data_IF_628771003270
#
_entry.id   IF_628771003270
#
_cell.length_a   1.000
_cell.length_b   1.000
_cell.length_c   1.000
_cell.angle_alpha   90.00
_cell.angle_beta   90.00
_cell.angle_gamma   90.00
#
_symmetry.space_group_name_H-M   'P 1'
#
loop_
_entity.id
_entity.type
_entity.pdbx_description
1 polymer ?
#
# COMPACT_ATOMS: atom_id res chain seq x y z
N UNK A 1 -10.84 28.39 4.24
CA UNK A 1 -10.16 27.61 3.06
C UNK A 1 -8.55 27.06 2.82
N UNK A 2 -7.66 26.51 3.68
CA UNK A 2 -6.68 26.01 4.36
C UNK A 2 -6.09 25.65 2.82
N UNK A 3 -5.50 26.31 1.97
CA UNK A 3 -5.03 25.47 0.84
C UNK A 3 -3.59 24.42 0.99
N UNK A 4 -3.90 22.86 1.07
CA UNK A 4 -2.86 21.98 1.50
C UNK A 4 -2.02 22.55 0.08
N UNK A 5 -0.48 22.63 0.41
CA UNK A 5 -0.05 23.34 -0.62
C UNK A 5 0.62 22.13 -1.22
N UNK A 6 1.01 22.02 -2.47
CA UNK A 6 1.40 21.41 -3.23
C UNK A 6 2.72 20.49 -2.62
N UNK A 7 2.55 19.29 -2.35
CA UNK A 7 4.03 17.92 -2.33
C UNK A 7 5.28 19.09 -2.63
N UNK A 8 5.96 19.43 -2.24
CA UNK A 8 6.88 19.39 -2.53
C UNK A 8 7.89 18.08 -2.43
N UNK A 9 9.16 17.80 -2.57
CA UNK A 9 10.13 16.67 -1.86
C UNK A 9 10.62 16.84 -0.78
N UNK A 10 10.39 18.24 -0.27
CA UNK A 10 10.79 18.69 1.39
C UNK A 10 9.76 19.04 2.15
N UNK A 11 8.77 18.08 1.48
CA UNK A 11 7.49 18.27 2.98
C UNK A 11 7.93 17.33 4.61
N UNK A 12 8.83 18.30 4.91
CA UNK A 12 9.06 18.07 6.83
C UNK A 12 8.58 17.64 7.24
N UNK A 13 7.22 18.03 7.53
CA UNK A 13 6.28 17.57 8.22
C UNK A 13 5.90 16.29 7.98
N UNK A 14 5.50 15.72 6.91
CA UNK A 14 4.87 14.67 6.28
C UNK A 14 5.95 13.51 6.49
N UNK A 15 7.32 14.01 5.93
CA UNK A 15 8.41 12.92 6.35
C UNK A 15 8.71 12.12 7.90
N UNK A 16 8.62 13.34 8.65
CA UNK A 16 8.39 13.70 10.19
C UNK A 16 7.31 12.82 10.36
N UNK A 17 5.94 12.80 9.94
CA UNK A 17 4.99 11.98 10.36
C UNK A 17 5.01 10.46 10.30
N UNK A 18 5.31 10.15 8.69
CA UNK A 18 5.39 9.06 8.52
C UNK A 18 7.09 7.78 9.39
N UNK A 19 7.98 9.01 9.64
CA UNK A 19 8.99 8.04 10.43
C UNK A 19 8.64 8.23 11.91
N UNK A 20 7.59 8.70 12.42
CA UNK A 20 7.33 8.69 13.96
C UNK A 20 6.25 7.79 13.80
N UNK A 21 5.40 6.98 12.59
CA UNK A 21 4.75 6.33 12.40
C UNK A 21 4.91 4.85 12.29
N UNK A 22 6.02 4.63 11.75
CA UNK A 22 7.14 3.22 11.09
C UNK A 22 7.88 3.38 12.89
N UNK A 23 8.03 4.55 13.60
CA UNK A 23 8.69 4.06 14.72
C UNK A 23 7.67 3.00 15.85
N UNK A 24 6.66 3.44 15.64
CA UNK A 24 5.52 2.60 16.08
C UNK A 24 5.22 1.50 15.93
N UNK A 25 5.35 1.06 14.27
CA UNK A 25 5.35 0.03 13.60
C UNK A 25 6.13 -0.75 13.95
N UNK A 26 7.84 -0.66 14.34
CA UNK A 26 9.07 -1.69 14.65
C UNK A 26 8.71 -1.81 16.40
N UNK A 27 8.67 -0.98 17.02
CA UNK A 27 8.74 -1.37 18.41
C UNK A 27 7.88 -2.34 19.00
N UNK A 28 7.17 -2.78 18.40
CA UNK A 28 6.37 -4.50 19.06
C UNK A 28 6.94 -5.68 18.24
N UNK A 29 8.09 -5.14 17.14
CA UNK A 29 8.42 -6.47 16.67
C UNK A 29 8.20 -7.11 15.50
N UNK A 30 8.60 -8.21 14.83
CA UNK A 30 7.63 -8.79 13.41
C UNK A 30 6.43 -9.07 13.63
N UNK A 31 5.78 -8.35 12.88
CA UNK A 31 4.45 -8.53 12.40
C UNK A 31 3.91 -9.79 11.84
N UNK A 32 4.33 -10.61 11.98
CA UNK A 32 3.84 -12.09 11.56
C UNK A 32 2.20 -12.03 11.49
N UNK A 33 1.59 -12.36 10.38
CA UNK A 33 0.24 -12.67 10.54
C UNK A 33 -0.57 -13.17 11.40
N UNK A 34 -1.49 -13.24 12.14
CA UNK A 34 -2.13 -13.53 13.27
C UNK A 34 -1.72 -13.58 14.31
N UNK A 35 -0.60 -12.60 14.95
CA UNK A 35 0.22 -12.74 16.43
C UNK A 35 -0.04 -11.40 16.53
N UNK A 36 0.36 -11.10 18.08
CA UNK A 36 -0.49 -10.26 18.83
C UNK A 36 0.51 -8.72 18.11
N UNK A 37 1.62 -8.47 17.69
CA UNK A 37 2.26 -7.99 17.26
C UNK A 37 1.57 -7.39 15.98
N UNK A 38 1.01 -8.12 14.90
CA UNK A 38 0.37 -7.28 13.57
C UNK A 38 -1.20 -7.33 14.70
N UNK A 39 -2.11 -7.88 15.11
CA UNK A 39 -2.78 -7.07 15.47
C UNK A 39 -2.41 -5.50 16.23
N UNK A 40 -1.57 -5.72 17.23
CA UNK A 40 -0.89 -4.27 17.55
C UNK A 40 -0.63 -3.37 16.47
N UNK A 41 -0.11 -3.46 15.17
CA UNK A 41 0.19 -2.93 14.30
C UNK A 41 -1.71 -2.60 13.56
N UNK A 42 -2.21 -3.49 13.42
CA UNK A 42 -3.65 -2.92 12.94
C UNK A 42 -4.49 -2.15 13.72
N UNK A 43 -4.13 -2.13 15.48
CA UNK A 43 -4.75 -1.46 16.22
C UNK A 43 -3.91 0.02 15.89
N UNK A 44 -2.81 0.60 15.85
CA UNK A 44 -2.41 1.31 15.51
C UNK A 44 -2.77 2.24 14.24
N UNK A 45 -2.69 1.16 12.97
CA UNK A 45 -3.55 1.52 11.88
C UNK A 45 -4.94 2.81 12.06
N UNK A 46 -5.86 1.81 12.83
CA UNK A 46 -7.02 1.70 12.79
C UNK A 46 -6.92 3.36 14.26
N UNK A 47 -6.24 3.08 14.89
CA UNK A 47 -6.53 4.57 15.98
C UNK A 47 -5.96 5.59 14.89
N UNK A 48 -5.19 5.67 14.50
CA UNK A 48 -4.16 6.67 13.19
C UNK A 48 -5.56 7.60 12.92
N UNK A 49 -6.25 6.13 11.42
CA UNK A 49 -7.22 6.54 10.92
C UNK A 49 -8.28 7.38 11.71
N UNK A 50 -8.57 6.51 12.71
CA UNK A 50 -10.46 7.25 13.61
C UNK A 50 -9.43 8.63 14.14
N UNK A 51 -8.29 8.79 14.63
CA UNK A 51 -8.13 10.23 14.94
C UNK A 51 -8.06 11.30 14.07
N UNK A 52 -8.16 10.73 12.75
CA UNK A 52 -8.24 11.89 11.79
C UNK A 52 -9.82 12.34 11.64
N UNK A 53 -10.93 11.39 12.36
CA UNK A 53 -12.30 11.12 12.35
C UNK A 53 -13.17 10.30 10.91
N UNK A 54 -11.93 9.77 10.74
CA UNK A 54 -12.77 8.74 9.49
C UNK A 54 -13.28 7.74 9.87
N UNK A 55 -14.29 6.84 9.04
CA UNK A 55 -14.71 5.91 9.84
C UNK A 55 -13.92 4.71 9.08
N UNK A 56 -13.15 3.85 10.09
CA UNK A 56 -12.40 2.78 9.51
C UNK A 56 -13.14 1.50 9.13
N UNK A 57 -13.65 0.85 7.89
CA UNK A 57 -14.01 -0.42 7.83
C UNK A 57 -13.76 -1.79 8.10
N UNK A 58 -13.77 -2.98 8.56
CA UNK A 58 -12.62 -3.52 8.42
C UNK A 58 -13.14 -5.35 8.24
N UNK A 59 -12.33 -5.84 7.83
CA UNK A 59 -12.79 -7.60 7.22
C UNK A 59 -12.38 -8.43 8.02
N UNK A 60 -12.44 -9.47 8.62
CA UNK A 60 -11.32 -10.12 9.32
C UNK A 60 -11.48 -11.21 8.15
N UNK A 61 -9.78 -11.53 8.18
CA UNK A 61 -9.15 -12.26 7.29
C UNK A 61 -9.06 -13.92 8.46
N UNK A 62 -9.61 -15.13 7.46
CA UNK A 62 -9.23 -16.70 8.39
C UNK A 62 -7.91 -16.57 7.86
N UNK A 63 -7.17 -17.23 9.02
CA UNK A 63 -5.51 -17.61 8.80
C UNK A 63 -5.85 -19.62 8.94
N UNK A 64 -4.86 -20.47 8.20
CA UNK A 64 -4.88 -21.31 8.57
C UNK A 64 -4.12 -21.95 9.88
N UNK A 65 -4.60 -22.66 10.87
CA UNK A 65 -4.47 -23.33 12.08
C UNK A 65 -5.43 -22.95 13.12
N UNK A 66 -6.81 -21.98 12.48
CA UNK A 66 -7.58 -20.89 13.42
C UNK A 66 -7.27 -19.50 13.71
N UNK A 67 -5.74 -19.18 13.54
CA UNK A 67 -5.92 -17.90 13.45
C UNK A 67 -6.22 -16.49 12.84
N UNK A 68 -6.06 -15.31 12.78
CA UNK A 68 -6.54 -14.08 12.29
C UNK A 68 -6.27 -13.36 12.35
N UNK A 69 -6.30 -12.73 11.28
CA UNK A 69 -5.79 -11.05 10.85
C UNK A 69 -6.39 -10.19 9.94
N UNK A 70 -6.61 -8.96 9.82
CA UNK A 70 -7.90 -8.15 9.47
C UNK A 70 -7.16 -7.44 8.09
N UNK A 71 -8.34 -6.72 7.29
CA UNK A 71 -8.30 -6.11 6.47
C UNK A 71 -8.68 -4.65 7.05
N UNK A 72 -8.28 -3.59 6.92
CA UNK A 72 -8.63 -2.30 7.41
C UNK A 72 -8.59 -1.33 6.27
N UNK A 73 -9.72 -0.40 6.00
CA UNK A 73 -9.81 0.45 5.36
C UNK A 73 -10.55 1.98 5.14
N UNK A 74 -10.25 3.03 4.56
CA UNK A 74 -11.03 3.78 4.37
C UNK A 74 -11.42 4.47 2.90
N UNK A 75 -12.58 5.28 2.98
CA UNK A 75 -13.04 5.30 1.04
C UNK A 75 -12.96 7.01 1.36
N UNK A 76 -12.61 7.89 0.12
CA UNK A 76 -12.74 9.00 0.32
C UNK A 76 -12.82 9.30 -1.22
N UNK A 77 -13.78 10.57 -1.38
CA UNK A 77 -14.11 11.20 -2.74
C UNK A 77 -15.84 10.34 -2.54
N UNK A 78 -16.46 10.53 -3.89
CA UNK A 78 -17.15 10.52 -4.62
C UNK A 78 -17.80 10.10 -5.92
N UNK A 79 -16.73 10.18 -6.82
CA UNK A 79 -16.57 10.36 -8.22
C UNK A 79 -16.58 8.88 -8.80
N UNK A 80 -17.03 9.01 -10.21
CA UNK A 80 -17.51 7.34 -11.29
C UNK A 80 -15.71 6.65 -11.07
N UNK A 81 -15.03 7.28 -10.70
CA UNK A 81 -13.86 6.00 -11.19
C UNK A 81 -13.41 5.56 -9.84
N UNK A 82 -13.44 4.31 -9.38
CA UNK A 82 -13.10 3.63 -8.46
C UNK A 82 -11.79 2.76 -8.51
N UNK A 83 -11.01 3.45 -7.39
CA UNK A 83 -9.48 3.17 -7.09
C UNK A 83 -9.10 3.01 -5.95
N UNK A 84 -8.56 1.80 -5.88
CA UNK A 84 -7.93 0.95 -4.83
C UNK A 84 -6.70 1.18 -4.67
N UNK A 85 -6.09 1.67 -3.36
CA UNK A 85 -5.06 1.73 -3.30
C UNK A 85 -4.37 1.44 -1.82
N UNK A 86 -3.54 0.09 -1.74
CA UNK A 86 -3.19 -0.41 -0.40
C UNK A 86 -1.71 -0.98 -0.50
N UNK A 87 -1.59 -1.93 0.26
CA UNK A 87 -0.49 -2.13 0.94
C UNK A 87 -0.72 -3.35 1.99
N UNK A 88 0.19 -4.43 2.30
CA UNK A 88 0.25 -5.37 3.58
C UNK A 88 1.12 -4.53 4.49
N UNK A 89 0.43 -5.13 5.70
CA UNK A 89 1.17 -4.36 7.12
C UNK A 89 2.05 -5.71 7.86
N UNK A 90 1.73 -6.94 7.80
CA UNK A 90 2.38 -7.73 7.97
C UNK A 90 3.61 -7.73 8.10
N UNK A 91 4.83 -8.63 8.38
CA UNK A 91 5.60 -9.14 7.94
C UNK A 91 6.39 -10.62 7.90
N UNK A 92 7.16 -11.06 6.97
CA UNK A 92 7.76 -12.08 7.41
C UNK A 92 8.15 -12.23 8.57
N UNK A 93 8.22 -13.48 9.55
CA UNK A 93 8.55 -13.58 10.82
C UNK A 93 9.90 -13.38 11.92
N UNK A 94 10.93 -13.15 10.69
CA UNK A 94 12.29 -12.86 10.87
C UNK A 94 12.49 -11.14 10.51
N UNK A 95 11.68 -10.57 10.06
CA UNK A 95 12.34 -9.38 9.36
C UNK A 95 11.39 -8.18 10.42
N UNK A 96 11.98 -7.10 11.39
CA UNK A 96 11.43 -6.07 11.98
C UNK A 96 10.14 -5.33 10.56
N UNK A 97 10.52 -5.40 9.45
CA UNK A 97 9.92 -4.83 8.09
C UNK A 97 9.87 -3.45 7.96
N UNK A 98 10.87 -3.05 8.00
CA UNK A 98 11.21 -0.79 8.20
C UNK A 98 10.79 -0.83 6.41
N UNK A 99 11.44 -1.53 5.79
CA UNK A 99 10.81 -1.68 4.11
C UNK A 99 9.86 -2.43 3.90
N UNK A 100 9.50 -3.67 4.42
CA UNK A 100 8.89 -4.60 3.78
C UNK A 100 7.96 -5.01 4.93
N UNK A 101 6.73 -4.55 5.26
CA UNK A 101 6.21 -3.48 4.50
C UNK A 101 5.82 -1.88 5.38
N UNK A 102 6.42 -1.65 6.17
CA UNK A 102 6.16 -0.42 7.19
C UNK A 102 6.56 0.75 6.45
N UNK A 103 7.04 0.56 5.11
CA UNK A 103 7.31 1.95 3.90
C UNK A 103 6.19 2.00 3.84
N UNK A 104 5.42 1.10 2.69
CA UNK A 104 3.94 1.13 2.01
C UNK A 104 3.01 1.85 3.51
N UNK A 105 3.22 0.96 4.74
CA UNK A 105 1.71 1.55 5.81
C UNK A 105 1.57 2.60 5.54
N UNK A 106 3.59 3.68 6.10
CA UNK A 106 3.42 4.61 6.53
C UNK A 106 2.86 5.61 5.64
N UNK A 107 2.97 5.25 4.29
CA UNK A 107 2.76 5.76 3.08
C UNK A 107 1.24 6.30 2.96
N UNK A 108 0.84 5.10 3.16
CA UNK A 108 -0.64 4.88 3.05
C UNK A 108 -1.73 5.58 4.07
N UNK A 109 -1.24 6.07 5.30
CA UNK A 109 -1.50 6.23 6.51
C UNK A 109 -1.23 7.88 5.86
N UNK A 110 -0.33 8.49 5.22
CA UNK A 110 0.09 10.01 4.91
C UNK A 110 -0.74 10.17 3.79
N UNK A 111 -0.65 9.06 3.14
CA UNK A 111 -2.08 9.76 2.02
C UNK A 111 -3.62 9.48 2.24
N UNK A 112 -3.64 9.45 3.46
CA UNK A 112 -5.31 9.10 4.33
C UNK A 112 -5.19 10.18 4.88
N UNK A 113 -4.36 10.68 5.38
CA UNK A 113 -4.26 12.50 5.81
C UNK A 113 -4.49 13.04 5.05
N UNK A 114 -3.80 13.26 3.71
CA UNK A 114 -4.02 13.90 2.60
C UNK A 114 -5.75 14.02 1.83
N UNK A 115 -5.76 12.64 1.68
CA UNK A 115 -7.16 12.26 1.07
C UNK A 115 -7.91 12.91 2.19
N UNK A 116 -7.85 13.19 3.13
CA UNK A 116 -9.39 13.50 4.33
C UNK A 116 -9.38 14.89 4.11
N UNK A 117 -8.07 15.79 3.84
CA UNK A 117 -8.25 17.15 3.22
C UNK A 117 -8.73 17.63 2.39
N UNK A 118 -8.00 16.82 0.99
CA UNK A 118 -8.53 17.16 0.10
C UNK A 118 -8.63 15.97 -0.79
N UNK A 119 -10.02 15.32 -0.87
CA UNK A 119 -10.66 14.39 -1.99
C UNK A 119 -9.86 14.65 -3.34
N UNK A 120 -9.62 13.06 -3.89
CA UNK A 120 -9.69 13.61 -5.81
C UNK A 120 -10.78 14.12 -5.98
N UNK A 121 -11.03 14.87 -7.28
CA UNK A 121 -12.23 15.08 -7.78
C UNK A 121 -12.44 13.77 -8.83
N UNK A 122 -13.37 13.51 -9.01
CA UNK A 122 -13.88 12.74 -10.16
C UNK A 122 -13.90 10.89 -9.73
N UNK A 123 -12.83 11.08 -8.70
CA UNK A 123 -12.49 9.50 -8.21
C UNK A 123 -13.19 9.68 -6.91
N UNK A 124 -13.24 8.10 -6.80
CA UNK A 124 -13.66 7.52 -5.36
C UNK A 124 -12.13 6.33 -4.93
N UNK A 125 -11.41 7.15 -4.13
CA UNK A 125 -10.42 6.10 -3.54
C UNK A 125 -10.28 5.58 -2.50
N UNK A 126 -10.44 4.53 -2.74
CA UNK A 126 -9.89 3.27 -1.00
C UNK A 126 -8.81 2.95 -0.54
N UNK A 127 -8.41 3.43 0.43
CA UNK A 127 -7.49 3.15 1.17
C UNK A 127 -7.17 1.96 1.67
N UNK A 128 -6.37 0.52 1.57
CA UNK A 128 -6.61 -0.36 2.26
C UNK A 128 -5.44 -0.82 2.77
N UNK A 129 -5.03 -1.10 4.11
CA UNK A 129 -4.47 -2.19 4.77
C UNK A 129 -4.73 -3.32 4.70
N UNK A 130 -3.85 -4.01 3.83
CA UNK A 130 -3.93 -5.91 3.69
C UNK A 130 -3.47 -6.51 4.81
N UNK A 131 -3.59 -7.87 5.77
CA UNK A 131 -3.69 -8.30 6.83
C UNK A 131 -2.88 -9.84 5.68
N UNK A 132 -1.70 -10.17 6.63
CA UNK A 132 -1.49 -11.36 6.15
C UNK A 132 -1.00 -11.89 5.11
N UNK A 133 -0.25 -11.33 3.92
CA UNK A 133 0.60 -11.29 3.00
C UNK A 133 1.42 -11.84 2.79
N UNK A 134 2.84 -11.89 3.77
CA UNK A 134 3.81 -12.50 4.01
C UNK A 134 3.87 -14.13 4.42
N UNK A 135 2.47 -14.92 4.65
CA UNK A 135 2.03 -15.56 5.38
C UNK A 135 2.21 -16.45 4.79
N UNK A 136 3.62 -17.45 4.64
CA UNK A 136 3.58 -18.84 4.42
C UNK A 136 3.27 -20.17 4.70
N UNK A 137 2.20 -21.00 4.87
CA UNK A 137 2.24 -21.69 5.28
C UNK A 137 2.39 -23.10 4.88
N UNK A 138 2.29 -23.07 3.84
CA UNK A 138 2.22 -24.93 3.00
C UNK A 138 2.96 -24.40 1.44
N UNK A 139 3.88 -23.49 1.04
CA UNK A 139 4.76 -23.50 0.23
C UNK A 139 3.89 -23.83 -1.33
N UNK A 140 2.63 -23.78 -1.08
CA UNK A 140 1.42 -23.23 -2.30
C UNK A 140 1.59 -22.07 -3.16
N UNK A 141 1.09 -21.81 -3.90
CA UNK A 141 0.33 -20.72 -4.87
C UNK A 141 -0.23 -20.02 -4.20
N UNK A 142 -1.03 -20.65 -3.35
CA UNK A 142 -2.28 -20.01 -2.53
C UNK A 142 -1.88 -19.44 -1.09
N UNK A 143 -1.16 -20.25 -0.63
CA UNK A 143 -0.33 -19.59 0.75
C UNK A 143 0.32 -18.25 0.89
N UNK A 144 -0.08 -17.37 0.68
CA UNK A 144 0.09 -15.59 0.73
C UNK A 144 -0.86 -15.30 0.11
N UNK A 145 -0.84 -13.69 0.32
CA UNK A 145 -1.75 -12.56 -0.10
C UNK A 145 -3.32 -12.90 0.27
N UNK A 146 -3.05 -13.28 1.62
CA UNK A 146 -4.65 -13.65 2.26
C UNK A 146 -5.74 -12.60 2.39
N UNK A 147 -4.97 -11.60 2.92
CA UNK A 147 -5.69 -10.36 3.11
C UNK A 147 -6.18 -9.64 1.73
N UNK A 148 -5.46 -9.65 0.26
CA UNK A 148 -6.15 -8.89 -0.77
C UNK A 148 -6.66 -10.04 -1.14
N UNK A 149 -6.45 -11.63 -1.35
CA UNK A 149 -6.99 -12.18 -2.08
C UNK A 149 -8.92 -12.67 -1.42
N UNK A 150 -9.02 -12.22 -0.23
CA UNK A 150 -10.36 -12.61 0.51
C UNK A 150 -10.77 -10.83 -0.38
N UNK A 151 -10.23 -9.97 -0.37
CA UNK A 151 -10.89 -8.79 -0.48
C UNK A 151 -11.35 -8.87 -1.99
N UNK A 152 -10.62 -9.12 -2.89
CA UNK A 152 -10.46 -9.36 -4.19
C UNK A 152 -11.99 -10.58 -4.54
N UNK A 153 -12.07 -11.80 -3.80
CA UNK A 153 -13.00 -12.56 -3.99
C UNK A 153 -14.20 -11.55 -3.32
N UNK A 154 -14.04 -11.11 -2.37
CA UNK A 154 -15.61 -10.38 -1.84
C UNK A 154 -16.21 -8.82 -2.65
N UNK A 155 -15.10 -8.44 -3.36
CA UNK A 155 -15.42 -7.28 -4.48
C UNK A 155 -16.14 -7.84 -5.92
N UNK A 156 -15.44 -8.65 -6.20
CA UNK A 156 -15.81 -9.36 -7.32
C UNK A 156 -17.29 -10.78 -7.21
N UNK A 157 -17.52 -11.17 -6.20
CA UNK A 157 -19.02 -11.41 -5.71
C UNK A 157 -19.95 -10.70 -6.04
N UNK A 158 -19.69 -9.24 -5.17
CA UNK A 158 -20.27 -8.09 -5.19
C UNK A 158 -20.47 -7.83 -6.60
N UNK A 159 -19.60 -7.74 -7.55
CA UNK A 159 -19.73 -6.91 -8.72
C UNK A 159 -18.99 -5.24 -8.73
N UNK A 160 -18.22 -5.05 -7.46
CA UNK A 160 -18.22 -4.01 -7.28
C UNK A 160 -16.12 -3.79 -7.30
N UNK A 161 -15.45 -5.11 -8.42
CA UNK A 161 -14.41 -4.68 -8.79
C UNK A 161 -13.87 -2.95 -8.79
N UNK A 162 -12.51 -2.59 -8.59
CA UNK A 162 -12.58 -0.88 -8.93
C UNK A 162 -11.89 -1.18 -10.34
N UNK A 163 -12.12 -0.05 -10.75
CA UNK A 163 -10.89 0.54 -12.07
C UNK A 163 -9.66 0.61 -12.54
N UNK A 164 -8.91 0.48 -10.96
CA UNK A 164 -7.69 0.59 -10.74
C UNK A 164 -7.17 0.24 -9.60
N UNK A 165 -5.89 -0.69 -9.55
CA UNK A 165 -5.39 -1.04 -8.19
C UNK A 165 -3.90 -0.74 -8.10
N UNK A 166 -3.44 0.15 -7.16
CA UNK A 166 -2.17 0.39 -6.93
C UNK A 166 -2.15 -0.11 -5.04
N UNK A 167 -0.86 -0.91 -5.63
CA UNK A 167 -0.06 -1.73 -4.60
C UNK A 167 0.87 -0.89 -4.31
N UNK A 168 1.11 -0.65 -2.80
CA UNK A 168 2.43 -0.04 -2.28
C UNK A 168 3.03 -1.09 -1.49
N UNK A 169 4.73 -1.56 -1.85
CA UNK A 169 5.23 -1.86 -1.07
C UNK A 169 6.83 -2.19 -1.43
N UNK A 170 7.51 -2.31 0.07
CA UNK A 170 8.90 -1.96 -0.07
C UNK A 170 9.75 -0.62 -1.07
N UNK A 171 8.99 0.56 -0.18
CA UNK A 171 8.77 1.83 -1.26
C UNK A 171 9.41 3.07 -0.34
N UNK A 172 10.48 2.36 0.85
CA UNK A 172 11.44 2.85 1.77
C UNK A 172 12.70 3.04 1.33
N UNK A 173 13.49 2.27 -0.23
CA UNK A 173 14.66 2.27 -0.12
C UNK A 173 15.12 3.31 -0.93
N UNK A 174 16.70 3.90 -1.33
CA UNK A 174 17.00 5.20 -2.01
C UNK A 174 17.15 4.49 -3.47
N UNK A 175 16.63 3.45 -4.12
CA UNK A 175 16.63 3.09 -5.14
C UNK A 175 15.38 3.48 -6.41
N UNK A 176 15.72 3.74 -7.63
CA UNK A 176 14.57 3.94 -8.44
C UNK A 176 13.49 3.45 -8.18
N UNK A 177 12.31 4.26 -8.71
CA UNK A 177 11.04 3.61 -8.07
C UNK A 177 10.72 2.85 -9.77
N UNK A 178 9.91 1.57 -9.84
CA UNK A 178 9.01 0.60 -10.71
C UNK A 178 8.15 0.65 -10.02
N UNK A 179 6.87 0.59 -11.81
CA UNK A 179 6.04 0.31 -11.99
C UNK A 179 6.29 -1.32 -12.24
N UNK A 180 5.98 -2.54 -11.66
CA UNK A 180 5.33 -3.26 -11.89
C UNK A 180 3.98 -4.06 -12.13
N UNK A 181 3.82 -4.65 -13.46
CA UNK A 181 2.82 -5.41 -13.53
C UNK A 181 3.31 -6.52 -13.56
N UNK A 182 1.83 -7.65 -13.27
CA UNK A 182 2.00 -8.92 -13.25
C UNK A 182 2.35 -9.65 -14.69
N UNK A 183 3.18 -10.77 -14.55
CA UNK A 183 3.40 -10.72 -15.79
C UNK A 183 2.38 -11.45 -16.98
N UNK A 184 2.62 -10.66 -18.11
CA UNK A 184 1.50 -11.21 -18.80
C UNK A 184 0.14 -10.57 -19.06
N UNK A 185 0.11 -9.78 -18.01
CA UNK A 185 -1.80 -8.99 -18.11
C UNK A 185 -1.11 -7.70 -18.65
N UNK A 186 -2.43 -7.18 -18.45
CA UNK A 186 -2.41 -5.50 -19.13
C UNK A 186 -1.92 -4.24 -18.74
N UNK A 187 -1.19 -3.50 -19.38
CA UNK A 187 0.36 -2.85 -18.84
C UNK A 187 -0.19 -1.53 -18.36
N UNK A 188 -2.08 -1.20 -18.69
CA UNK A 188 -2.29 0.03 -18.68
C UNK A 188 -2.27 0.56 -17.12
N UNK A 189 -1.86 0.36 -15.92
CA UNK A 189 -2.06 0.58 -14.97
C UNK A 189 -0.61 1.08 -14.67
N UNK A 190 0.50 0.21 -14.94
CA UNK A 190 2.33 0.90 -15.18
C UNK A 190 2.08 2.20 -16.28
N UNK A 191 1.91 2.12 -17.15
CA UNK A 191 1.74 3.23 -18.16
C UNK A 191 0.85 4.38 -17.77
N UNK A 192 -0.17 4.20 -16.67
CA UNK A 192 -0.57 5.50 -15.65
C UNK A 192 0.59 5.63 -14.79
N UNK A 193 1.22 4.88 -14.23
CA UNK A 193 1.98 5.48 -13.30
C UNK A 193 3.54 6.05 -13.96
N UNK A 194 3.85 5.79 -15.19
CA UNK A 194 4.90 6.34 -15.63
C UNK A 194 4.35 7.99 -16.15
N UNK A 195 3.35 7.65 -16.32
CA UNK A 195 2.72 9.13 -16.93
C UNK A 195 2.56 10.07 -16.09
N UNK A 196 2.31 9.47 -15.05
CA UNK A 196 2.30 10.50 -13.32
C UNK A 196 3.63 10.57 -13.07
N UNK A 197 4.46 9.83 -13.67
CA UNK A 197 5.81 10.41 -12.82
C UNK A 197 6.32 11.37 -13.70
N UNK A 198 6.60 11.45 -15.17
CA UNK A 198 6.59 12.21 -15.93
C UNK A 198 6.14 13.37 -16.20
N UNK A 199 5.16 13.55 -15.37
CA UNK A 199 4.56 15.05 -15.09
C UNK A 199 4.94 15.68 -13.68
N UNK A 200 5.91 14.92 -12.95
CA UNK A 200 6.54 15.66 -11.87
C UNK A 200 8.36 15.41 -11.72
N UNK A 201 8.44 15.07 -13.51
CA UNK A 201 9.69 14.89 -13.62
C UNK A 201 10.57 13.93 -12.48
N UNK A 202 9.92 12.55 -12.44
CA UNK A 202 10.15 11.34 -12.11
C UNK A 202 10.43 10.39 -12.93
N UNK A 203 11.09 9.59 -12.85
CA UNK A 203 11.45 8.29 -14.37
C UNK A 203 10.95 6.98 -13.07
N UNK A 204 10.01 6.21 -13.55
CA UNK A 204 9.65 5.23 -13.01
C UNK A 204 9.88 3.77 -14.42
N UNK A 205 10.96 3.47 -13.49
CA UNK A 205 11.05 1.88 -14.22
C UNK A 205 9.93 0.89 -14.79
N UNK A 206 9.66 0.56 -15.68
CA UNK A 206 8.85 -0.72 -16.37
C UNK A 206 9.43 -2.10 -15.67
N UNK A 207 8.79 -2.75 -14.93
CA UNK A 207 8.99 -3.59 -14.66
C UNK A 207 7.76 -5.27 -14.63
N UNK A 208 8.07 -6.10 -14.95
CA UNK A 208 7.39 -7.55 -15.27
C UNK A 208 7.49 -8.23 -14.33
N UNK A 209 6.79 -8.82 -13.34
CA UNK A 209 7.28 -10.16 -12.21
C UNK A 209 5.73 -10.80 -11.93
N UNK A 210 6.40 -12.26 -11.19
CA UNK A 210 5.18 -12.87 -10.89
C UNK A 210 4.52 -12.43 -9.66
N UNK A 211 3.98 -13.38 -9.49
CA UNK A 211 2.67 -12.79 -7.79
C UNK A 211 3.72 -12.85 -6.49
N UNK A 212 4.18 -11.45 -7.12
CA UNK A 212 4.96 -11.28 -5.59
C UNK A 212 4.50 -9.86 -4.71
N UNK A 213 3.60 -9.71 -4.70
CA UNK A 213 2.83 -8.55 -4.38
C UNK A 213 1.48 -8.41 -4.40
N UNK A 214 0.34 -7.60 -3.72
CA UNK A 214 -0.88 -7.85 -3.33
C UNK A 214 -1.72 -7.05 -5.02
N UNK A 215 -1.07 -6.49 -5.53
CA UNK A 215 -1.25 -6.37 -6.99
C UNK A 215 -2.12 -7.13 -8.25
N UNK A 216 -1.21 -8.47 -7.57
CA UNK A 216 -1.22 -9.89 -8.17
C UNK A 216 -2.75 -10.43 -8.66
N UNK A 217 -3.45 -9.97 -7.62
CA UNK A 217 -4.99 -10.57 -6.96
C UNK A 217 -5.47 -9.92 -7.68
N UNK A 218 -5.78 -8.85 -8.19
CA UNK A 218 -6.63 -8.11 -8.39
C UNK A 218 -5.98 -8.02 -10.39
N UNK A 219 -5.04 -7.93 -10.46
CA UNK A 219 -4.44 -8.54 -12.13
C UNK A 219 -5.02 -9.75 -12.42
N UNK A 220 -5.38 -10.86 -11.34
CA UNK A 220 -5.88 -11.96 -12.28
C UNK A 220 -7.66 -11.47 -12.26
N UNK A 221 -7.79 -10.84 -11.66
CA UNK A 221 -9.56 -10.53 -11.64
C UNK A 221 -9.95 -9.62 -12.54
N UNK A 222 -8.56 -9.34 -14.01
CA UNK A 222 -8.63 -8.33 -14.45
C UNK A 222 -8.99 -6.72 -14.41
N UNK A 223 -8.56 -6.85 -13.20
CA UNK A 223 -8.49 -5.30 -12.71
C UNK A 223 -6.99 -4.64 -13.46
N UNK A 224 -6.78 -3.30 -14.16
CA UNK A 224 -5.46 -3.19 -14.01
C UNK A 224 -4.70 -2.41 -12.58
N UNK A 225 -3.42 -3.37 -12.87
CA UNK A 225 -3.22 -3.22 -11.14
C UNK A 225 -1.66 -2.82 -11.61
N UNK A 226 -1.01 -2.18 -10.66
CA UNK A 226 0.78 -1.62 -10.44
C UNK A 226 1.10 -2.22 -9.15
N UNK A 227 2.11 -2.86 -9.05
CA UNK A 227 2.80 -2.76 -7.89
C UNK A 227 4.03 -1.60 -8.15
N UNK A 228 4.19 -0.68 -7.37
CA UNK A 228 4.67 0.12 -6.73
C UNK A 228 6.22 -0.45 -5.93
N UNK A 229 7.30 -0.25 -6.52
CA UNK A 229 8.20 -0.65 -5.94
C UNK A 229 9.61 -0.23 -6.06
N UNK A 230 10.48 -0.48 -5.21
CA UNK A 230 12.01 0.27 -5.29
C UNK A 230 12.86 -1.06 -5.07
N UNK A 231 13.28 -1.16 -5.85
CA UNK A 231 13.75 -2.89 -5.58
C UNK A 231 15.33 -2.81 -5.23
N UNK A 232 16.11 -3.41 -4.69
CA UNK A 232 17.18 -3.89 -4.04
C UNK A 232 17.55 -3.21 -3.00
N UNK A 233 16.63 -3.57 -2.10
CA UNK A 233 17.09 -3.71 -0.48
C UNK A 233 17.98 -4.90 -0.36
N UNK A 234 18.96 -4.56 0.56
CA UNK A 234 19.80 -5.47 0.33
C UNK A 234 19.70 -6.36 1.79
N UNK A 235 19.00 -5.80 2.85
CA UNK A 235 18.21 -6.11 3.69
C UNK A 235 16.83 -6.67 3.91
N UNK A 236 16.13 -7.01 2.59
CA UNK A 236 14.86 -7.39 2.47
C UNK A 236 15.09 -9.20 3.22
N UNK A 237 13.90 -9.09 3.65
CA UNK A 237 13.94 -10.53 4.44
C UNK A 237 14.92 -10.67 5.41
N UNK A 238 15.73 -9.56 6.05
CA UNK A 238 16.81 -9.73 6.87
C UNK A 238 16.27 -8.91 8.55
N UNK A 239 17.15 -9.24 9.47
CA UNK A 239 16.65 -8.70 10.23
C UNK A 239 17.64 -7.02 10.58
N UNK A 240 17.85 -6.84 9.81
CA UNK A 240 17.88 -5.42 9.22
C UNK A 240 17.18 -4.26 8.69
N UNK A 241 16.36 -5.16 7.80
CA UNK A 241 15.36 -4.29 7.50
C UNK A 241 14.64 -3.22 8.43
N UNK A 242 15.35 -2.50 9.28
CA UNK A 242 14.69 -1.86 10.54
C UNK A 242 14.96 -0.52 10.11
N UNK A 243 15.02 0.19 8.90
CA UNK A 243 15.68 1.62 8.24
C UNK A 243 14.78 1.72 7.03
N UNK A 244 14.65 2.39 6.91
CA UNK A 244 13.70 3.67 5.29
C UNK A 244 14.97 4.92 5.19
N UNK A 245 14.56 5.38 3.85
CA UNK A 245 15.09 6.34 3.41
C UNK A 245 13.87 7.43 3.40
N UNK A 246 14.02 8.90 4.22
CA UNK A 246 12.74 9.23 4.49
C UNK A 246 12.33 10.46 3.44
N UNK A 247 13.28 11.17 2.93
CA UNK A 247 12.66 11.49 1.47
C UNK A 247 11.80 10.78 0.31
N UNK A 248 12.59 9.67 0.33
CA UNK A 248 11.95 8.45 -0.82
C UNK A 248 10.62 8.31 -0.64
N UNK A 249 10.09 8.23 1.22
CA UNK A 249 8.59 8.01 1.35
C UNK A 249 7.98 9.27 1.14
N UNK A 250 8.53 10.97 0.86
CA UNK A 250 7.61 11.65 0.48
C UNK A 250 7.93 11.66 -1.12
N UNK A 251 8.53 11.21 -1.86
CA UNK A 251 8.47 11.27 -3.37
C UNK A 251 7.26 10.27 -3.80
N UNK A 252 7.80 8.99 -3.29
CA UNK A 252 6.17 8.43 -3.29
C UNK A 252 4.64 9.01 -3.52
N UNK A 253 5.18 9.50 -2.51
CA UNK A 253 3.27 10.41 -2.12
C UNK A 253 3.27 11.12 -3.40
N UNK A 254 4.37 11.69 -4.07
CA UNK A 254 4.26 12.75 -5.17
C UNK A 254 3.39 11.94 -5.89
N UNK A 255 3.98 10.79 -6.63
CA UNK A 255 3.99 10.32 -7.99
C UNK A 255 2.71 9.84 -7.69
N UNK A 256 2.22 9.14 -6.52
CA UNK A 256 0.66 8.91 -6.10
C UNK A 256 0.17 9.75 -6.32
N UNK A 257 -0.15 11.20 -5.80
CA UNK A 257 -0.65 12.28 -5.62
C UNK A 257 -0.94 12.54 -7.30
N UNK A 258 -0.07 12.39 -8.21
CA UNK A 258 -0.33 12.49 -9.84
C UNK A 258 -0.75 11.53 -10.22
N UNK A 259 -0.46 10.25 -10.33
CA UNK A 259 -1.29 9.27 -10.55
C UNK A 259 -2.52 9.18 -10.56
N UNK A 260 -3.26 9.51 -9.13
CA UNK A 260 -4.72 10.47 -8.73
C UNK A 260 -5.70 11.11 -9.68
N UNK A 261 -4.57 12.14 -9.51
CA UNK A 261 -5.06 13.19 -10.52
C UNK A 261 -5.24 12.79 -11.90
N UNK A 262 -4.38 12.15 -12.44
CA UNK A 262 -4.26 11.74 -13.74
C UNK A 262 -6.00 10.78 -14.36
N UNK A 263 -6.11 9.85 -13.24
CA UNK A 263 -7.37 9.03 -13.13
C UNK A 263 -8.60 10.25 -12.91
N UNK A 264 -8.18 11.10 -12.48
CA UNK A 264 -9.89 11.76 -12.53
C UNK A 264 -9.97 13.22 -13.26
N UNK A 265 -8.88 13.09 -14.47
CA UNK A 265 -8.66 14.30 -15.41
C UNK A 265 -9.31 13.61 -16.97
#
# INVERSE_FOLDING_TARGET
TTTVPPLDVTDDAAMRRMLDDLEVLLVNGPREGGTEAEKSAAAFIRATLTSLGLTVQAESVPLPGGATSENLWVTFGDGPVEVLIGGHYDTVRTSPGADDNGSGVVGLLELARRLNRKPTTGATVTVVFFGAEERTFGMSSDDHHYGSRLRGATLAEAGELPDWMISFDMVGSTHPIAGVSLTGTDRAAVDMLVAAGASVDMEVERLERGEISDHATFAKLGVPSVFVWRPGNPEYHTDADDVVDGPTLVENLVLIQAALESLSG
#
